data_IF_665481731423
#
_entry.id   IF_665481731423
#
_cell.length_a   1.000
_cell.length_b   1.000
_cell.length_c   1.000
_cell.angle_alpha   90.00
_cell.angle_beta   90.00
_cell.angle_gamma   90.00
#
_symmetry.space_group_name_H-M   'P 1'
#
loop_
_entity.id
_entity.type
_entity.pdbx_description
1 polymer ?
#
# COMPACT_ATOMS: atom_id res chain seq x y z
N UNK A 1 19.58 8.80 1.37
CA UNK A 1 20.38 8.21 0.74
C UNK A 1 20.62 6.95 1.02
N UNK A 2 20.10 6.29 1.98
CA UNK A 2 19.94 4.69 1.70
C UNK A 2 19.09 4.10 0.60
N UNK A 3 18.01 4.46 0.37
CA UNK A 3 17.62 3.91 -1.40
C UNK A 3 17.83 4.64 -2.27
N UNK A 4 18.63 5.41 -2.79
CA UNK A 4 19.01 5.46 -4.55
C UNK A 4 19.78 4.66 -5.12
N UNK A 5 21.06 3.99 -3.92
CA UNK A 5 21.73 3.29 -4.66
C UNK A 5 20.79 1.86 -4.86
N UNK A 6 20.04 1.28 -3.79
CA UNK A 6 18.50 0.14 -4.38
C UNK A 6 17.83 0.63 -5.50
N UNK A 7 17.35 1.87 -5.73
CA UNK A 7 16.39 2.22 -6.84
C UNK A 7 17.42 1.80 -8.30
N UNK A 8 18.80 2.36 -8.12
CA UNK A 8 19.72 2.17 -9.22
C UNK A 8 19.22 1.11 -9.58
N UNK A 9 20.14 -0.10 -8.46
CA UNK A 9 19.91 -1.25 -8.59
C UNK A 9 18.80 -2.06 -9.19
N UNK A 10 17.74 -1.55 -9.16
CA UNK A 10 16.30 -2.40 -9.33
C UNK A 10 16.03 -1.66 -11.01
N UNK A 11 16.51 -0.42 -11.06
CA UNK A 11 16.25 0.07 -12.58
C UNK A 11 17.24 -0.79 -13.77
N UNK A 12 18.17 -0.89 -13.01
CA UNK A 12 19.15 -1.36 -14.11
C UNK A 12 18.69 -2.95 -14.21
N UNK A 13 18.73 -3.54 -13.02
CA UNK A 13 17.42 -5.37 -12.95
C UNK A 13 16.55 -4.97 -14.19
N UNK A 14 15.60 -4.24 -13.52
CA UNK A 14 14.39 -3.97 -14.48
C UNK A 14 14.29 -3.56 -16.37
N UNK A 15 15.21 -2.81 -16.14
CA UNK A 15 15.88 -2.42 -17.86
C UNK A 15 16.64 -3.30 -18.62
N UNK A 16 17.19 -4.67 -17.45
CA UNK A 16 18.30 -5.50 -18.49
C UNK A 16 16.99 -6.80 -19.33
N UNK A 17 15.54 -6.85 -18.21
CA UNK A 17 14.60 -7.81 -18.43
C UNK A 17 14.16 -7.81 -20.20
N UNK A 18 13.75 -6.53 -20.50
CA UNK A 18 13.44 -6.47 -21.64
C UNK A 18 13.70 -4.63 -22.38
N UNK A 19 13.61 -4.67 -23.89
CA UNK A 19 13.16 -3.49 -24.28
C UNK A 19 12.40 -2.05 -23.59
N UNK A 20 11.34 -3.23 -23.00
CA UNK A 20 9.74 -2.30 -22.82
C UNK A 20 10.19 -1.32 -21.42
N UNK A 21 10.81 -2.67 -20.86
CA UNK A 21 11.33 -1.89 -18.99
C UNK A 21 12.60 -0.71 -19.26
N UNK A 22 13.24 -1.24 -20.32
CA UNK A 22 14.00 0.04 -20.67
C UNK A 22 13.64 1.34 -20.91
N UNK A 23 12.74 0.89 -21.80
CA UNK A 23 12.20 2.44 -22.63
C UNK A 23 11.04 3.02 -21.32
N UNK A 24 10.37 2.51 -20.61
CA UNK A 24 9.35 2.79 -19.87
C UNK A 24 10.56 3.38 -18.49
N UNK A 25 11.38 3.68 -18.13
CA UNK A 25 12.18 3.50 -17.30
C UNK A 25 12.82 5.17 -17.44
N UNK A 26 13.26 4.84 -18.87
CA UNK A 26 13.83 5.55 -19.71
C UNK A 26 13.05 7.16 -19.89
N UNK A 27 11.83 6.73 -19.89
CA UNK A 27 10.57 7.98 -19.96
C UNK A 27 10.22 8.47 -18.86
N UNK A 28 9.61 7.91 -17.93
CA UNK A 28 9.21 7.95 -16.60
C UNK A 28 10.63 8.29 -15.71
N UNK A 29 11.82 8.63 -15.94
CA UNK A 29 13.06 8.74 -15.51
C UNK A 29 12.99 7.76 -13.99
N UNK A 30 13.98 8.30 -13.07
CA UNK A 30 14.37 8.05 -12.02
C UNK A 30 13.60 7.50 -10.92
N UNK A 31 13.51 6.59 -10.06
CA UNK A 31 12.64 5.94 -9.23
C UNK A 31 12.69 7.23 -8.13
N UNK A 32 11.17 7.29 -7.88
CA UNK A 32 11.21 8.21 -6.48
C UNK A 32 10.12 7.38 -5.50
N UNK A 33 10.02 6.10 -5.38
CA UNK A 33 9.75 5.05 -4.27
C UNK A 33 9.87 6.04 -2.72
N UNK A 34 9.16 6.92 -2.31
CA UNK A 34 9.01 7.02 -0.79
C UNK A 34 7.80 6.92 0.26
N UNK A 35 8.47 5.42 1.16
CA UNK A 35 7.95 4.87 1.88
C UNK A 35 8.14 5.70 3.48
N UNK A 36 6.92 5.76 3.46
CA UNK A 36 6.83 6.56 5.13
C UNK A 36 7.24 5.22 6.30
N UNK A 37 8.38 5.61 6.49
CA UNK A 37 9.19 4.19 7.39
C UNK A 37 9.29 4.51 8.76
N UNK A 38 8.89 5.64 9.23
CA UNK A 38 8.42 6.72 10.34
C UNK A 38 6.69 6.32 11.17
N UNK A 39 6.53 5.19 10.19
CA UNK A 39 4.58 4.94 10.56
C UNK A 39 4.69 4.32 11.01
N UNK A 40 3.88 3.42 11.99
CA UNK A 40 3.80 2.08 12.85
C UNK A 40 2.50 1.44 11.77
N UNK A 41 2.54 -0.05 12.04
CA UNK A 41 1.36 -0.29 11.00
C UNK A 41 0.12 -0.44 11.21
N UNK A 42 0.06 0.23 12.43
CA UNK A 42 -1.58 0.52 13.42
C UNK A 42 -1.93 1.68 12.35
N UNK A 43 -1.17 2.91 11.88
CA UNK A 43 -0.97 4.03 11.62
C UNK A 43 -1.54 4.06 10.10
N UNK A 44 -0.54 3.01 9.32
CA UNK A 44 -0.43 2.83 8.10
C UNK A 44 -2.19 1.75 7.43
N UNK A 45 -2.17 0.87 8.39
CA UNK A 45 -3.95 0.39 8.65
C UNK A 45 -5.19 1.24 8.51
N UNK A 46 -4.79 2.52 9.16
CA UNK A 46 -5.61 3.68 9.36
C UNK A 46 -6.38 4.71 8.35
N UNK A 47 -4.85 4.67 8.07
CA UNK A 47 -4.64 5.99 6.44
C UNK A 47 -5.20 5.09 5.60
N UNK A 48 -4.82 3.48 5.10
CA UNK A 48 -5.28 2.81 3.70
C UNK A 48 -6.47 2.83 4.38
N UNK A 49 -7.20 2.60 4.89
CA UNK A 49 -8.92 2.70 5.03
C UNK A 49 -9.56 4.24 4.08
N UNK A 50 -8.82 5.11 5.04
CA UNK A 50 -9.38 6.15 4.45
C UNK A 50 -9.22 6.35 2.85
N UNK A 51 -8.53 5.78 2.32
CA UNK A 51 -7.94 5.82 0.88
C UNK A 51 -9.10 4.48 0.27
N UNK A 52 -9.49 4.23 1.07
CA UNK A 52 -10.25 2.52 -0.17
C UNK A 52 -11.47 3.09 -0.75
N UNK A 53 -11.45 2.90 -2.32
CA UNK A 53 -12.97 2.92 -2.83
C UNK A 53 -12.68 4.85 -3.24
N UNK A 54 -11.39 5.75 -2.92
CA UNK A 54 -11.67 7.09 -3.09
C UNK A 54 -11.07 7.68 -3.99
N UNK A 55 -10.92 8.78 -4.41
CA UNK A 55 -10.03 9.80 -5.02
C UNK A 55 -8.88 10.09 -3.72
N UNK A 56 -7.82 9.82 -4.80
CA UNK A 56 -6.61 10.46 -3.41
C UNK A 56 -7.30 11.87 -2.53
N UNK A 57 -7.34 13.18 -3.65
CA UNK A 57 -8.12 13.84 -3.18
C UNK A 57 -9.28 13.66 -2.26
N UNK A 58 -10.33 12.99 -2.11
CA UNK A 58 -11.20 12.47 -1.32
C UNK A 58 -10.61 12.04 -0.14
N UNK A 59 -10.09 11.09 -0.06
CA UNK A 59 -8.39 10.76 0.96
C UNK A 59 -8.23 11.65 1.44
N UNK A 60 -7.49 12.46 1.12
CA UNK A 60 -6.49 13.47 1.72
C UNK A 60 -7.38 14.37 2.59
N UNK A 61 -8.73 14.87 2.04
CA UNK A 61 -9.70 15.59 3.20
C UNK A 61 -10.21 14.51 4.21
N UNK A 62 -10.82 13.72 4.13
CA UNK A 62 -11.12 13.10 5.42
C UNK A 62 -10.45 12.81 6.23
N UNK A 63 -8.85 12.64 5.60
CA UNK A 63 -8.04 12.51 6.77
C UNK A 63 -7.53 13.38 7.44
N UNK A 64 -7.66 14.82 6.42
CA UNK A 64 -6.84 16.28 6.90
C UNK A 64 -8.34 16.31 8.35
N UNK A 65 -9.57 16.24 8.02
CA UNK A 65 -10.59 16.45 8.95
C UNK A 65 -10.32 14.93 10.46
N UNK A 66 -9.71 14.42 10.17
CA UNK A 66 -9.95 13.39 10.90
C UNK A 66 -8.46 13.71 11.88
N UNK A 67 -7.18 14.16 11.39
CA UNK A 67 -6.22 14.79 11.76
C UNK A 67 -6.80 16.02 13.01
N UNK A 68 -7.81 16.84 11.96
CA UNK A 68 -7.86 18.06 13.38
C UNK A 68 -8.69 17.63 13.64
N UNK A 69 -9.46 16.34 13.85
CA UNK A 69 -10.62 16.33 15.02
C UNK A 69 -9.95 15.70 16.56
N UNK A 70 -9.18 15.30 16.08
CA UNK A 70 -7.88 14.36 17.15
C UNK A 70 -7.24 15.53 17.45
N UNK A 71 -6.62 16.52 17.11
CA UNK A 71 -5.03 17.44 16.90
C UNK A 71 -4.15 16.45 16.77
N UNK A 72 -4.10 15.07 16.60
CA UNK A 72 -2.88 14.77 16.02
C UNK A 72 -3.05 13.04 15.62
N UNK A 73 -2.49 12.16 15.27
CA UNK A 73 -3.03 10.78 14.74
C UNK A 73 -3.46 10.37 15.93
N UNK A 74 -4.80 9.87 16.20
CA UNK A 74 -5.49 9.14 17.47
C UNK A 74 -4.78 7.94 17.56
N UNK A 75 -4.31 7.83 19.15
CA UNK A 75 -4.04 6.62 19.70
C UNK A 75 -4.99 5.06 19.38
N UNK A 76 -4.55 3.99 19.38
CA UNK A 76 -5.94 3.11 19.46
C UNK A 76 -6.84 2.96 20.35
N UNK A 77 -6.44 3.60 21.52
CA UNK A 77 -7.58 4.00 22.34
C UNK A 77 -8.62 5.08 22.55
N UNK A 78 -8.15 6.20 21.84
CA UNK A 78 -8.95 7.36 21.57
C UNK A 78 -9.65 6.68 20.38
N UNK A 79 -9.49 6.38 19.34
CA UNK A 79 -10.12 6.09 18.39
C UNK A 79 -11.34 4.86 18.74
N UNK A 80 -11.14 4.31 19.54
CA UNK A 80 -12.26 3.04 20.10
C UNK A 80 -13.21 3.95 21.11
N UNK A 81 -12.72 5.10 21.61
CA UNK A 81 -13.54 5.61 22.34
C UNK A 81 -14.28 6.54 21.58
N UNK A 82 -13.96 7.08 20.55
CA UNK A 82 -14.83 8.22 19.32
C UNK A 82 -15.77 7.90 19.36
N UNK A 83 -16.85 8.80 19.80
CA UNK A 83 -18.24 8.63 19.22
C UNK A 83 -18.44 8.32 17.41
N UNK A 84 -19.33 7.27 17.44
CA UNK A 84 -19.66 7.30 15.92
C UNK A 84 -19.74 8.47 15.12
N UNK A 85 -20.91 9.28 15.55
CA UNK A 85 -21.40 10.56 14.79
C UNK A 85 -20.50 11.38 15.01
N UNK A 86 -18.63 11.48 15.31
CA UNK A 86 -18.39 12.50 15.25
C UNK A 86 -17.51 11.82 13.72
N UNK A 87 -17.14 10.51 13.77
CA UNK A 87 -16.45 9.66 12.61
C UNK A 87 -16.78 9.80 11.34
N UNK A 88 -18.19 9.57 11.88
CA UNK A 88 -19.41 10.28 10.41
C UNK A 88 -19.27 11.64 9.99
N UNK A 89 -19.50 12.73 10.86
CA UNK A 89 -19.03 13.75 10.41
C UNK A 89 -17.71 14.42 9.52
N UNK A 90 -16.76 13.39 10.04
CA UNK A 90 -15.53 13.43 9.49
C UNK A 90 -15.13 13.11 8.05
N UNK A 91 -16.50 11.99 7.65
CA UNK A 91 -16.35 11.69 6.32
C UNK A 91 -16.25 10.29 6.20
N UNK A 92 -16.63 9.48 7.09
CA UNK A 92 -15.94 7.89 6.95
C UNK A 92 -17.90 7.56 6.93
N UNK A 93 -17.51 6.14 6.05
CA UNK A 93 -18.86 5.44 6.46
C UNK A 93 -19.05 4.16 7.32
N UNK A 94 -20.17 4.07 8.06
CA UNK A 94 -20.09 3.02 8.87
C UNK A 94 -19.35 1.87 8.99
N UNK A 95 -19.18 1.37 7.61
CA UNK A 95 -18.29 0.32 7.38
C UNK A 95 -17.10 0.76 7.98
N UNK A 96 -16.41 1.59 7.37
CA UNK A 96 -15.37 2.53 7.81
C UNK A 96 -14.79 2.38 9.02
N UNK A 97 -15.74 3.06 9.47
CA UNK A 97 -15.68 3.29 11.09
C UNK A 97 -15.72 2.02 11.89
N UNK A 98 -16.70 1.02 11.37
CA UNK A 98 -15.97 -0.30 12.39
C UNK A 98 -14.45 -1.19 11.85
N UNK A 99 -14.02 -0.81 10.37
CA UNK A 99 -12.85 -1.43 10.65
C UNK A 99 -11.74 -0.23 10.99
N UNK A 100 -11.39 1.13 11.10
CA UNK A 100 -11.09 1.42 11.45
C UNK A 100 -11.13 0.92 13.59
N UNK A 101 -12.24 1.19 14.10
CA UNK A 101 -12.36 0.47 15.47
C UNK A 101 -11.63 -0.73 15.45
N UNK A 102 -11.93 -1.74 14.91
CA UNK A 102 -11.15 -3.06 14.47
C UNK A 102 -10.01 -2.97 14.16
N UNK A 103 -9.10 -2.15 13.51
CA UNK A 103 -7.99 -1.92 13.60
C UNK A 103 -7.40 -1.33 14.70
N UNK A 104 -7.42 -0.56 15.73
CA UNK A 104 -7.53 -0.01 16.79
C UNK A 104 -7.61 -1.49 17.67
N UNK A 105 -8.77 -1.86 18.30
CA UNK A 105 -8.30 -3.07 19.00
C UNK A 105 -7.64 -4.57 18.57
N UNK A 106 -7.27 -4.65 17.20
CA UNK A 106 -6.49 -5.33 17.20
C UNK A 106 -4.90 -5.03 17.52
N UNK A 107 -4.90 -3.78 17.65
CA UNK A 107 -3.64 -3.21 18.04
C UNK A 107 -3.32 -3.19 19.34
N UNK A 108 -4.83 -2.83 20.20
CA UNK A 108 -4.26 -3.39 21.93
C UNK A 108 -3.94 -4.96 22.03
N UNK A 109 -5.04 -5.58 21.54
CA UNK A 109 -4.80 -7.25 21.25
C UNK A 109 -3.47 -8.10 20.71
N UNK A 110 -2.45 -7.21 19.96
CA UNK A 110 -1.59 -7.59 19.63
C UNK A 110 -1.53 -8.16 18.01
N UNK A 111 -2.60 -7.92 17.95
CA UNK A 111 -3.05 -8.57 16.29
C UNK A 111 -2.37 -7.65 15.43
N UNK A 112 -2.40 -6.49 15.44
CA UNK A 112 -1.90 -5.35 14.60
C UNK A 112 -0.46 -5.30 15.23
N UNK A 113 0.33 -5.58 14.73
CA UNK A 113 2.01 -6.15 15.65
C UNK A 113 2.19 -4.63 15.77
N UNK A 114 3.96 -4.08 16.48
CA UNK A 114 4.05 -2.84 16.29
C UNK A 114 5.25 -2.78 15.20
N UNK A 115 5.81 -2.19 14.79
CA UNK A 115 6.76 -1.90 13.92
C UNK A 115 7.96 -3.56 14.09
N UNK A 116 8.36 -2.78 15.17
CA UNK A 116 10.26 -4.10 15.74
C UNK A 116 9.38 -5.09 15.14
N UNK A 117 7.81 -5.88 15.91
CA UNK A 117 7.51 -7.24 15.69
C UNK A 117 7.47 -7.55 14.33
N UNK A 118 6.19 -6.42 13.51
CA UNK A 118 6.33 -6.57 11.89
C UNK A 118 7.90 -7.11 11.15
N UNK A 119 8.73 -6.10 11.42
CA UNK A 119 9.58 -6.05 10.63
C UNK A 119 10.43 -7.68 10.97
N UNK A 120 9.73 -8.43 12.05
CA UNK A 120 10.90 -9.90 12.09
C UNK A 120 9.87 -10.45 11.66
N UNK A 121 8.85 -10.55 11.23
CA UNK A 121 7.49 -11.11 10.62
C UNK A 121 7.87 -11.24 8.83
N UNK A 122 7.53 -12.58 7.85
CA UNK A 122 8.02 -13.04 7.08
C UNK A 122 6.50 -11.87 6.36
N UNK A 123 6.26 -11.68 5.08
CA UNK A 123 5.27 -11.27 4.25
C UNK A 123 3.67 -11.41 4.56
N UNK A 124 4.05 -13.31 4.60
CA UNK A 124 3.40 -14.22 4.25
C UNK A 124 1.88 -14.25 5.51
N UNK A 125 2.94 -13.83 6.62
CA UNK A 125 2.61 -14.57 7.86
C UNK A 125 1.66 -13.28 8.38
N UNK A 126 2.65 -11.74 7.51
CA UNK A 126 1.52 -9.92 7.98
C UNK A 126 0.52 -10.30 7.45
N UNK A 127 0.18 -11.03 6.16
CA UNK A 127 -1.17 -10.89 5.20
C UNK A 127 -2.13 -11.57 5.91
N UNK A 128 -1.44 -12.89 6.15
CA UNK A 128 -2.39 -14.51 6.91
C UNK A 128 -3.06 -13.74 8.46
N UNK A 129 -2.10 -13.17 8.85
CA UNK A 129 -2.37 -12.22 10.18
C UNK A 129 -3.41 -11.17 10.07
N UNK A 130 -3.21 -10.08 9.38
CA UNK A 130 -3.95 -9.09 9.24
C UNK A 130 -5.12 -8.64 8.20
N UNK A 131 -5.45 -9.91 7.20
CA UNK A 131 -6.86 -10.41 6.84
C UNK A 131 -7.81 -10.65 8.01
N UNK A 132 -7.66 -11.20 8.95
CA UNK A 132 -8.46 -11.56 9.91
C UNK A 132 -9.00 -10.36 10.31
N UNK A 133 -8.85 -9.13 10.33
CA UNK A 133 -9.24 -7.76 10.17
C UNK A 133 -10.56 -7.24 9.41
N UNK A 134 -11.99 -7.08 9.80
CA UNK A 134 -13.09 -7.01 8.97
C UNK A 134 -12.44 -5.26 8.54
N UNK A 135 -13.36 -5.70 7.04
CA UNK A 135 -12.50 -4.52 6.28
C UNK A 135 -11.29 -4.41 5.66
N UNK A 136 -10.27 -5.12 6.07
CA UNK A 136 -8.67 -5.64 5.60
C UNK A 136 -8.56 -6.57 5.01
N UNK A 137 -8.41 -6.15 3.12
CA UNK A 137 -7.93 -6.94 2.17
C UNK A 137 -6.48 -7.02 1.93
N UNK A 138 -6.00 -8.18 1.58
CA UNK A 138 -4.90 -8.42 0.96
C UNK A 138 -4.37 -7.26 0.20
N UNK A 139 -5.01 -6.55 -0.70
CA UNK A 139 -4.30 -5.03 -0.94
C UNK A 139 -3.69 -4.02 0.14
N UNK A 140 -5.06 -3.91 1.39
CA UNK A 140 -4.48 -3.41 2.18
C UNK A 140 -3.00 -3.31 2.62
N UNK A 141 -2.98 -4.56 3.37
CA UNK A 141 -1.50 -5.30 4.08
C UNK A 141 -0.78 -4.71 2.99
N UNK A 142 -1.04 -5.46 1.67
CA UNK A 142 0.27 -5.40 1.04
C UNK A 142 0.81 -3.33 0.69
N UNK A 143 -0.52 -2.53 0.69
CA UNK A 143 -0.03 -0.95 0.58
C UNK A 143 1.24 -0.98 1.81
N UNK A 144 1.05 -1.63 3.49
CA UNK A 144 1.51 -1.25 4.68
C UNK A 144 2.91 -2.04 3.95
N UNK A 145 2.81 -3.00 3.44
CA UNK A 145 4.20 -3.58 3.64
C UNK A 145 5.13 -2.80 2.66
N UNK A 146 4.68 -2.16 1.41
CA UNK A 146 5.39 -1.57 1.20
C UNK A 146 5.80 -0.16 0.89
N UNK A 147 4.38 0.73 1.73
CA UNK A 147 4.90 2.01 2.19
C UNK A 147 5.21 2.05 3.34
N UNK A 148 4.99 1.11 4.39
CA UNK A 148 5.34 1.42 5.36
C UNK A 148 6.48 0.67 5.86
N UNK A 149 6.77 -1.24 5.63
CA UNK A 149 7.41 -1.69 6.32
C UNK A 149 9.20 -1.70 5.18
N UNK A 150 8.64 -0.84 4.08
CA UNK A 150 9.69 -0.88 3.09
C UNK A 150 10.23 -2.02 2.31
N UNK A 151 9.00 -2.97 2.12
CA UNK A 151 9.16 -4.32 1.80
C UNK A 151 9.51 -4.37 0.29
N UNK A 152 10.43 -4.22 -0.67
CA UNK A 152 10.77 -3.82 -1.57
C UNK A 152 10.68 -5.49 -2.54
N UNK A 153 9.91 -6.19 -2.44
CA UNK A 153 9.54 -7.20 -3.37
C UNK A 153 8.23 -7.58 -2.71
N UNK A 154 7.18 -6.81 -3.47
CA UNK A 154 5.62 -6.96 -3.08
C UNK A 154 5.26 -6.32 -4.51
N UNK A 155 4.28 -7.13 -4.81
CA UNK A 155 3.59 -7.35 -6.27
C UNK A 155 2.18 -7.48 -5.98
N UNK A 156 1.50 -6.07 -5.68
CA UNK A 156 -0.15 -6.30 -5.10
C UNK A 156 -0.96 -6.38 -6.84
N UNK A 157 -1.02 -7.74 -7.11
CA UNK A 157 -1.83 -8.59 -8.65
C UNK A 157 -3.02 -8.36 -8.80
N UNK A 158 -3.75 -7.72 -7.53
CA UNK A 158 -5.46 -6.91 -7.62
C UNK A 158 -5.29 -5.64 -7.62
N UNK A 159 -4.51 -5.07 -7.67
CA UNK A 159 -4.12 -3.44 -7.96
C UNK A 159 -4.73 -3.14 -9.17
N UNK A 160 -5.74 -1.97 -9.48
CA UNK A 160 -6.20 -1.76 -10.49
C UNK A 160 -5.32 -1.07 -11.23
N UNK A 161 -4.49 -0.28 -10.72
CA UNK A 161 -3.44 0.81 -11.27
C UNK A 161 -2.23 -0.14 -12.09
N UNK A 162 -1.76 -1.12 -11.38
CA UNK A 162 -1.18 -1.79 -11.96
C UNK A 162 -1.45 -2.84 -13.28
N UNK A 163 -2.47 -3.94 -12.51
CA UNK A 163 -3.27 -4.76 -14.03
C UNK A 163 -3.38 -3.50 -15.16
N UNK A 164 -3.63 -2.48 -15.18
CA UNK A 164 -4.19 -1.74 -15.84
C UNK A 164 -2.94 -0.91 -16.48
N UNK A 165 -1.85 -0.68 -15.57
CA UNK A 165 -0.54 0.00 -16.11
C UNK A 165 0.15 -1.16 -16.42
N UNK A 166 0.24 -2.05 -16.33
CA UNK A 166 1.17 -3.13 -16.85
C UNK A 166 0.26 -3.96 -18.50
N UNK A 167 -1.47 -3.57 -18.20
CA UNK A 167 -1.80 -3.63 -20.06
C UNK A 167 -1.36 -2.78 -20.58
N UNK A 168 -1.07 -1.55 -20.40
CA UNK A 168 -0.85 -0.62 -21.00
C UNK A 168 1.00 -0.69 -21.36
N UNK A 169 1.51 -0.94 -20.56
CA UNK A 169 3.12 -1.34 -20.92
C UNK A 169 3.28 -2.13 -21.96
N UNK A 170 2.61 -3.41 -22.09
CA UNK A 170 2.57 -4.30 -22.90
C UNK A 170 1.79 -4.15 -24.11
N UNK A 171 0.67 -3.03 -23.99
CA UNK A 171 0.14 -3.44 -25.55
C UNK A 171 -0.90 -4.25 -25.51
N UNK A 172 -1.59 -5.03 -24.46
CA UNK A 172 -2.46 -5.99 -24.22
C UNK A 172 -3.46 -5.48 -24.81
N UNK A 173 -4.43 -6.56 -25.35
CA UNK A 173 -5.93 -5.99 -25.75
C UNK A 173 -6.56 -6.43 -24.41
N UNK A 174 -6.12 -6.81 -23.59
CA UNK A 174 -7.23 -7.32 -22.46
C UNK A 174 -5.89 -7.10 -21.15
N UNK A 175 -7.06 -6.62 -19.97
CA UNK A 175 -5.71 -6.89 -18.92
C UNK A 175 -5.66 -8.28 -18.36
N UNK A 176 -4.18 -8.30 -17.93
CA UNK A 176 -3.86 -9.59 -17.21
C UNK A 176 -4.43 -10.28 -16.30
N UNK A 177 -4.81 -11.52 -15.87
CA UNK A 177 -5.56 -12.15 -15.00
C UNK A 177 -4.45 -11.88 -13.72
N UNK A 178 -4.90 -11.94 -12.51
CA UNK A 178 -4.30 -12.00 -11.23
C UNK A 178 -3.17 -13.13 -11.51
N UNK A 179 -3.77 -14.42 -11.62
CA UNK A 179 -2.47 -15.24 -11.73
C UNK A 179 -1.34 -15.29 -12.92
N UNK A 180 -1.95 -14.40 -13.84
CA UNK A 180 -0.89 -14.62 -15.06
C UNK A 180 0.28 -13.51 -14.72
N UNK A 181 -0.10 -12.69 -14.03
CA UNK A 181 0.45 -10.98 -13.88
C UNK A 181 1.54 -11.61 -12.59
N UNK A 182 0.92 -12.00 -11.49
CA UNK A 182 1.67 -13.22 -10.49
C UNK A 182 2.77 -14.05 -11.08
N UNK A 183 3.00 -14.48 -12.15
CA UNK A 183 3.52 -15.39 -12.81
C UNK A 183 4.76 -14.47 -13.45
N UNK A 184 4.08 -13.61 -14.34
CA UNK A 184 4.64 -12.57 -14.83
C UNK A 184 5.46 -11.69 -14.08
N UNK A 185 5.05 -11.19 -12.80
CA UNK A 185 6.33 -10.72 -11.74
C UNK A 185 6.95 -11.22 -10.84
N UNK A 186 7.53 -12.64 -11.36
CA UNK A 186 8.50 -13.55 -10.69
C UNK A 186 9.73 -13.23 -11.34
N UNK A 187 9.98 -12.78 -12.40
CA UNK A 187 10.95 -12.09 -13.40
C UNK A 187 11.22 -11.00 -12.98
N UNK A 188 10.44 -10.05 -12.34
CA UNK A 188 10.70 -9.18 -11.10
C UNK A 188 11.70 -9.04 -9.56
N UNK A 189 11.21 -9.76 -9.24
CA UNK A 189 12.53 -9.86 -8.24
C UNK A 189 13.56 -10.43 -8.12
N UNK A 190 14.29 -8.90 -6.96
CA UNK A 190 13.52 -9.10 -5.67
C UNK A 190 12.69 -7.72 -5.74
N UNK A 191 12.70 -6.93 -6.93
CA UNK A 191 12.56 -5.51 -7.12
C UNK A 191 11.02 -5.40 -7.67
N UNK A 192 10.14 -6.08 -7.18
CA UNK A 192 8.81 -5.98 -7.28
C UNK A 192 7.61 -4.39 -6.88
N UNK A 193 8.50 -4.09 -6.20
CA UNK A 193 7.73 -3.00 -5.37
C UNK A 193 8.10 -2.08 -6.54
N UNK A 194 9.29 -1.71 -6.88
CA UNK A 194 10.17 -0.65 -7.54
C UNK A 194 9.54 -1.22 -9.11
N UNK A 195 9.15 -2.28 -9.64
CA UNK A 195 8.44 -2.90 -11.16
C UNK A 195 6.87 -1.97 -10.50
N UNK A 196 6.04 -2.20 -9.77
CA UNK A 196 4.62 -1.69 -9.00
C UNK A 196 4.96 -0.52 -9.40
N UNK A 197 6.19 0.33 -8.85
CA UNK A 197 6.11 1.86 -8.70
C UNK A 197 5.86 2.19 -10.16
N UNK A 198 6.67 1.70 -11.01
CA UNK A 198 7.03 2.27 -12.80
C UNK A 198 5.39 1.53 -13.24
N UNK A 199 5.02 0.67 -13.01
CA UNK A 199 3.64 0.22 -13.71
C UNK A 199 2.03 1.11 -13.51
N UNK A 200 2.14 2.06 -12.12
CA UNK A 200 1.49 2.98 -11.62
C UNK A 200 0.93 4.12 -12.37
N UNK A 201 2.63 4.46 -13.11
CA UNK A 201 3.32 5.93 -13.69
C UNK A 201 2.96 5.58 -15.63
N UNK A 202 2.69 4.36 -15.69
CA UNK A 202 2.49 4.15 -17.13
C UNK A 202 1.46 5.21 -17.89
N UNK A 203 2.14 6.13 -18.75
CA UNK A 203 0.73 6.55 -19.08
C UNK A 203 -0.65 6.26 -19.43
N UNK A 204 -1.65 7.11 -19.69
CA UNK A 204 -2.88 6.63 -20.28
C UNK A 204 -2.92 7.02 -21.68
#
# INVERSE_FOLDING_TARGET
>A
MKHADFYRKAEQFLASLDTDWQYLINAIGPCAFSPKAEREPYEALVRAVAYQQLSTKAGDAILKKFLLHFGAFPTPEQLIQAEFDHLRAVGFSGRKIETLKGIAQGTMDGLVPSRAVADSMSNEALITQLVTLKGIGQWTVEMMLMFTLERMDILPVDDLGIVQGYQRFKQLTAPPKKKELAEIGLAWSPYRSIASWYLWRVPK
#
